data_IF_013336938827
#
_entry.id   IF_013336938827
#
_cell.length_a   1.000
_cell.length_b   1.000
_cell.length_c   1.000
_cell.angle_alpha   90.00
_cell.angle_beta   90.00
_cell.angle_gamma   90.00
#
_symmetry.space_group_name_H-M   'P 1'
#
loop_
_entity.id
_entity.type
_entity.pdbx_description
1 polymer ?
#
# COMPACT_ATOMS: atom_id res chain seq x y z
N UNK A 1 10.56 9.11 -1.08
CA UNK A 1 12.33 8.57 -1.66
C UNK A 1 11.58 7.33 -2.44
N UNK A 2 10.07 7.18 -2.05
CA UNK A 2 9.33 6.12 -3.17
C UNK A 2 9.00 6.75 -4.63
N UNK A 3 8.74 7.68 -4.80
CA UNK A 3 8.65 8.38 -5.61
C UNK A 3 9.50 8.11 -7.21
N UNK A 4 10.33 8.63 -7.00
CA UNK A 4 11.34 8.25 -8.09
C UNK A 4 11.52 6.69 -8.52
N UNK A 5 11.54 5.97 -7.36
CA UNK A 5 11.51 4.72 -7.88
C UNK A 5 10.28 3.86 -8.21
N UNK A 6 9.08 4.81 -8.33
CA UNK A 6 7.92 3.75 -8.92
C UNK A 6 7.80 4.39 -10.84
N UNK A 7 8.12 5.65 -10.48
CA UNK A 7 8.17 6.31 -11.93
C UNK A 7 9.51 5.76 -12.81
N UNK A 8 10.75 5.07 -12.55
CA UNK A 8 11.71 4.25 -12.97
C UNK A 8 11.09 2.52 -13.62
N UNK A 9 10.74 2.21 -12.93
CA UNK A 9 9.81 1.07 -12.77
C UNK A 9 8.57 1.27 -13.61
N UNK A 10 7.78 2.23 -13.91
CA UNK A 10 6.58 2.32 -14.41
C UNK A 10 7.54 2.69 -15.93
N UNK A 11 8.13 3.54 -15.67
CA UNK A 11 8.77 3.15 -17.30
C UNK A 11 9.37 2.42 -17.97
N UNK A 12 10.34 1.74 -17.37
CA UNK A 12 10.85 0.34 -18.06
C UNK A 12 9.67 -0.98 -17.88
N UNK A 13 8.74 -1.23 -17.43
CA UNK A 13 7.76 -2.35 -17.64
C UNK A 13 6.79 -1.91 -18.21
N UNK A 14 5.67 -0.45 -18.54
CA UNK A 14 5.26 0.11 -19.44
C UNK A 14 3.65 0.02 -18.29
N UNK A 15 2.74 1.29 -18.73
CA UNK A 15 1.69 1.30 -17.95
C UNK A 15 0.90 0.06 -17.30
N UNK A 16 0.21 -0.64 -18.74
CA UNK A 16 -0.77 -2.07 -18.08
C UNK A 16 -0.17 -3.12 -17.40
N UNK A 17 1.41 -3.63 -17.33
CA UNK A 17 1.81 -4.49 -17.12
C UNK A 17 2.02 -4.00 -15.29
N UNK A 18 2.55 -2.65 -15.14
CA UNK A 18 2.78 -2.41 -13.92
C UNK A 18 1.93 -1.71 -12.83
N UNK A 19 0.40 -1.10 -13.69
CA UNK A 19 -0.95 -1.42 -13.17
C UNK A 19 -1.29 -2.56 -12.25
N UNK A 20 -0.87 -3.83 -13.07
CA UNK A 20 -1.48 -5.36 -12.76
C UNK A 20 -0.16 -5.68 -11.33
N UNK A 21 0.72 -5.73 -11.40
CA UNK A 21 1.74 -5.90 -10.62
C UNK A 21 1.81 -5.19 -9.34
N UNK A 22 1.22 -3.92 -9.76
CA UNK A 22 0.86 -2.59 -8.84
C UNK A 22 -0.22 -3.49 -7.60
N UNK A 23 -1.36 -3.99 -8.58
CA UNK A 23 -2.65 -4.64 -7.87
C UNK A 23 -2.30 -5.87 -7.43
N UNK A 24 -1.13 -6.63 -7.85
CA UNK A 24 -1.06 -7.97 -7.08
C UNK A 24 -0.17 -7.52 -5.66
N UNK A 25 0.68 -7.08 -5.66
CA UNK A 25 1.30 -6.05 -4.77
C UNK A 25 0.11 -5.84 -3.67
N UNK A 26 -0.19 -4.51 -3.95
CA UNK A 26 -0.97 -4.03 -2.93
C UNK A 26 -2.19 -5.04 -2.42
N UNK A 27 -2.64 -5.79 -3.11
CA UNK A 27 -3.43 -7.06 -2.34
C UNK A 27 -2.99 -8.25 -1.38
N UNK A 28 -1.61 -8.24 -1.64
CA UNK A 28 -0.52 -9.51 -0.87
C UNK A 28 -0.06 -8.49 -0.01
N UNK A 29 -0.08 -7.18 -0.18
CA UNK A 29 0.77 -6.16 1.32
C UNK A 29 -0.70 -6.25 2.09
N UNK A 30 -2.01 -6.18 1.58
CA UNK A 30 -2.79 -5.90 2.28
C UNK A 30 -3.58 -7.44 3.28
N UNK A 31 -3.17 -8.09 2.34
CA UNK A 31 -3.34 -9.40 3.28
C UNK A 31 -2.18 -9.76 4.61
N UNK A 32 -0.91 -9.72 4.57
CA UNK A 32 0.00 -9.50 5.14
C UNK A 32 -0.68 -8.44 6.41
N UNK A 33 -0.98 -7.14 6.22
CA UNK A 33 -1.44 -6.28 7.50
C UNK A 33 -2.51 -7.12 7.83
N UNK A 34 -3.41 -7.70 7.61
CA UNK A 34 -4.61 -8.61 8.06
C UNK A 34 -4.00 -9.78 9.12
N UNK A 35 -2.93 -11.08 8.44
CA UNK A 35 -2.57 -11.45 9.08
C UNK A 35 -1.81 -10.91 10.34
N UNK A 36 -1.28 -9.94 10.35
CA UNK A 36 -0.11 -9.27 11.50
C UNK A 36 -1.32 -8.88 12.28
N UNK A 37 -2.71 -8.25 12.03
CA UNK A 37 -3.04 -7.67 13.02
C UNK A 37 -4.16 -8.56 13.93
N UNK A 38 -4.54 -10.08 12.71
CA UNK A 38 -5.29 -10.78 13.55
C UNK A 38 -4.26 -11.57 14.75
N UNK A 39 -3.19 -12.10 14.07
CA UNK A 39 -2.12 -12.64 15.35
C UNK A 39 -1.69 -11.86 16.32
N UNK A 40 -2.03 -10.74 16.31
CA UNK A 40 -1.67 -9.31 17.61
C UNK A 40 -3.35 -9.08 18.38
N UNK A 41 -4.44 -9.79 17.86
CA UNK A 41 -5.64 -9.45 18.75
C UNK A 41 -5.93 -8.51 17.90
N UNK A 42 -5.27 -7.24 17.27
CA UNK A 42 -6.43 -6.42 17.27
C UNK A 42 -7.45 -6.51 16.14
N UNK A 43 -8.05 -5.71 16.68
CA UNK A 43 -9.88 -5.52 16.29
C UNK A 43 -10.16 -5.25 14.87
N UNK A 44 -10.87 -5.95 14.08
CA UNK A 44 -11.13 -5.38 12.46
C UNK A 44 -11.29 -3.88 12.42
N UNK A 45 -11.98 -3.51 13.81
CA UNK A 45 -12.55 -1.48 13.68
C UNK A 45 -11.06 -1.16 13.50
N UNK A 46 -10.41 -1.65 14.71
CA UNK A 46 -8.85 -0.59 14.77
C UNK A 46 -7.93 -0.83 13.55
N UNK A 47 -7.94 -2.16 13.10
CA UNK A 47 -7.09 -1.94 12.01
C UNK A 47 -7.12 -1.24 10.80
N UNK A 48 -8.85 -1.04 10.64
CA UNK A 48 -9.19 -0.42 9.75
C UNK A 48 -9.12 1.17 9.86
N UNK A 49 -9.33 1.56 11.24
CA UNK A 49 -8.52 3.13 11.92
C UNK A 49 -7.46 3.43 11.29
N UNK A 50 -6.15 2.65 11.79
CA UNK A 50 -4.98 2.77 11.89
C UNK A 50 -4.76 2.46 10.17
N UNK A 51 -5.06 1.86 9.30
CA UNK A 51 -4.81 1.99 7.95
C UNK A 51 -5.56 3.46 7.24
N UNK A 52 -6.43 3.73 8.01
CA UNK A 52 -7.25 5.31 7.11
C UNK A 52 -6.28 6.59 7.75
N UNK A 53 -5.56 6.28 8.85
CA UNK A 53 -4.35 7.42 9.42
C UNK A 53 -3.16 6.94 8.83
N UNK A 54 -2.62 6.13 8.35
CA UNK A 54 -1.59 5.84 7.68
C UNK A 54 -1.41 5.99 6.26
N UNK A 55 -3.16 6.46 5.36
CA UNK A 55 -3.15 6.55 4.26
C UNK A 55 -3.29 8.52 4.56
N UNK A 56 -3.97 8.77 5.34
CA UNK A 56 -4.04 10.21 5.64
C UNK A 56 -2.80 10.77 5.87
N UNK A 57 -1.67 10.44 6.61
CA UNK A 57 -0.58 10.66 6.72
C UNK A 57 0.07 10.58 5.19
N UNK A 58 0.07 9.71 4.40
CA UNK A 58 1.00 9.32 3.56
C UNK A 58 0.51 10.57 2.40
N UNK A 59 -1.15 10.84 2.48
CA UNK A 59 -1.82 12.05 1.45
C UNK A 59 -1.16 13.00 1.78
N UNK A 60 -1.02 13.41 3.03
CA UNK A 60 -0.28 14.87 3.55
C UNK A 60 0.98 14.47 3.86
N UNK A 61 1.76 13.55 3.47
CA UNK A 61 3.23 13.83 3.19
C UNK A 61 3.55 13.19 1.58
N UNK A 62 2.57 13.30 0.68
CA UNK A 62 2.95 13.16 -0.82
C UNK A 62 3.46 12.47 -1.38
N UNK A 63 3.00 11.09 -0.15
CA UNK A 63 3.24 9.72 -1.11
C UNK A 63 2.46 8.89 -1.50
N UNK A 64 1.30 9.25 -1.10
CA UNK A 64 0.10 8.99 -1.87
C UNK A 64 -0.48 9.89 -2.87
N UNK A 65 0.53 9.22 -3.97
CA UNK A 65 -0.29 10.48 -5.49
C UNK A 65 -1.81 9.97 -6.05
#
# INVERSE_FOLDING_TARGET
MFAPLVVLVRNRLGTPKFNQVRGQAIALHSKVITRFCNRVGISSKERQSLIRLARDNGKRLGLLA
#
